data_IF_423607454692
#
_entry.id   IF_423607454692
#
_cell.length_a   1.000
_cell.length_b   1.000
_cell.length_c   1.000
_cell.angle_alpha   90.00
_cell.angle_beta   90.00
_cell.angle_gamma   90.00
#
_symmetry.space_group_name_H-M   'P 1'
#
loop_
_entity.id
_entity.type
_entity.pdbx_description
1 polymer ?
#
# COMPACT_ATOMS: atom_id res chain seq x y z
N UNK A 1 -13.84 -21.66 -0.85
CA UNK A 1 -13.24 -20.63 -2.05
C UNK A 1 -11.84 -21.00 -2.36
N UNK A 2 -11.40 -21.51 -3.58
CA UNK A 2 -10.12 -22.40 -3.66
C UNK A 2 -9.59 -20.81 -4.29
N UNK A 3 -7.75 -20.36 -4.38
CA UNK A 3 -7.49 -19.31 -4.98
C UNK A 3 -6.98 -20.04 -6.26
N UNK A 4 -7.65 -18.93 -7.39
CA UNK A 4 -6.90 -19.27 -8.75
C UNK A 4 -5.47 -19.12 -8.46
N UNK A 5 -4.71 -19.77 -10.13
CA UNK A 5 -3.05 -19.47 -10.41
C UNK A 5 -2.80 -17.94 -10.15
N UNK A 6 -3.52 -17.06 -10.74
CA UNK A 6 -3.32 -15.46 -10.53
C UNK A 6 -3.42 -14.99 -8.77
N UNK A 7 -4.32 -15.59 -8.46
CA UNK A 7 -4.52 -15.20 -6.51
C UNK A 7 -3.58 -16.00 -5.65
N UNK A 8 -3.01 -17.14 -6.38
CA UNK A 8 -1.68 -17.39 -5.48
C UNK A 8 -0.87 -16.98 -5.93
N UNK A 9 -0.37 -16.49 -7.31
CA UNK A 9 0.80 -15.15 -7.26
C UNK A 9 0.58 -14.16 -6.61
N UNK A 10 -0.90 -13.57 -6.25
CA UNK A 10 -1.21 -12.25 -5.30
C UNK A 10 -0.90 -12.67 -4.02
N UNK A 11 -1.32 -13.42 -3.52
CA UNK A 11 -0.79 -14.22 -2.13
C UNK A 11 1.13 -13.84 -1.67
N UNK A 12 1.32 -14.99 -2.88
CA UNK A 12 2.98 -14.58 -2.54
C UNK A 12 3.70 -13.62 -2.75
N UNK A 13 3.02 -12.46 -3.87
CA UNK A 13 3.75 -11.33 -3.83
C UNK A 13 3.15 -10.23 -2.83
N UNK A 14 2.02 -10.36 -2.24
CA UNK A 14 1.82 -10.10 -0.61
C UNK A 14 2.67 -10.22 0.22
N UNK A 15 3.05 -11.59 0.70
CA UNK A 15 3.88 -11.60 1.66
C UNK A 15 5.33 -11.33 1.66
N UNK A 16 5.78 -11.76 -0.06
CA UNK A 16 6.92 -11.51 -0.12
C UNK A 16 7.14 -10.02 0.20
N UNK A 17 6.54 -8.45 -0.02
CA UNK A 17 6.12 -6.98 0.16
C UNK A 17 6.83 -6.92 1.71
N UNK A 18 6.51 -7.71 2.51
CA UNK A 18 6.93 -7.30 3.91
C UNK A 18 8.09 -7.96 4.20
N UNK A 19 8.83 -9.54 3.81
CA UNK A 19 10.52 -9.90 3.32
C UNK A 19 11.15 -8.59 2.54
N UNK A 20 10.33 -7.91 1.73
CA UNK A 20 11.25 -7.22 0.97
C UNK A 20 11.69 -5.60 1.31
N UNK A 21 11.74 -5.51 2.48
CA UNK A 21 11.21 -4.26 3.14
C UNK A 21 11.28 -3.81 5.01
N UNK A 22 12.48 -4.50 5.25
CA UNK A 22 12.91 -4.72 6.49
C UNK A 22 12.97 -3.37 7.32
N UNK A 23 13.45 -2.47 6.26
CA UNK A 23 13.91 -0.49 6.99
C UNK A 23 12.34 0.01 6.83
N UNK A 24 11.49 -0.62 6.92
CA UNK A 24 10.06 -0.22 6.81
C UNK A 24 9.37 -0.34 7.98
N UNK A 25 9.84 -1.15 8.67
CA UNK A 25 8.80 -1.92 9.66
C UNK A 25 6.84 -2.31 9.40
N UNK A 26 6.94 -2.82 8.57
CA UNK A 26 5.56 -3.26 7.94
C UNK A 26 4.89 -4.42 9.24
N UNK A 27 3.55 -4.05 9.19
CA UNK A 27 2.87 -4.89 9.74
C UNK A 27 1.98 -5.53 9.31
N UNK A 28 1.18 -6.73 8.58
CA UNK A 28 0.38 -7.22 7.66
C UNK A 28 -0.89 -7.90 8.69
N UNK A 29 -1.69 -6.64 8.33
CA UNK A 29 -3.25 -7.13 8.79
C UNK A 29 -4.36 -8.25 7.98
N UNK A 30 -5.10 -8.02 8.35
CA UNK A 30 -6.26 -9.54 7.96
C UNK A 30 -6.08 -8.78 6.18
N UNK A 31 -6.04 -9.74 5.32
CA UNK A 31 -6.31 -9.57 4.05
C UNK A 31 -7.49 -10.48 3.33
N UNK A 32 -7.53 -10.10 2.43
CA UNK A 32 -8.47 -11.01 0.89
C UNK A 32 -8.25 -10.81 -0.23
N UNK A 33 -7.94 -12.00 -1.15
CA UNK A 33 -7.79 -12.53 -2.28
C UNK A 33 -9.13 -12.93 -2.99
N UNK A 34 -9.82 -11.78 -4.18
CA UNK A 34 -11.32 -12.29 -4.13
C UNK A 34 -10.86 -12.52 -5.77
N UNK A 35 -11.54 -12.88 -7.19
CA UNK A 35 -11.75 -13.43 -8.32
C UNK A 35 -11.41 -11.95 -8.89
N UNK A 36 -11.91 -10.80 -8.71
CA UNK A 36 -11.71 -9.63 -9.26
C UNK A 36 -11.20 -8.62 -8.26
N UNK A 37 -10.85 -8.79 -7.12
CA UNK A 37 -10.24 -7.40 -5.93
C UNK A 37 -9.45 -8.07 -4.93
N UNK A 38 -8.94 -7.20 -4.18
CA UNK A 38 -7.91 -7.70 -3.22
C UNK A 38 -8.29 -6.46 -2.18
N UNK A 39 -8.31 -6.82 -1.03
CA UNK A 39 -8.67 -5.88 0.19
C UNK A 39 -7.00 -6.40 1.29
N UNK A 40 -6.66 -5.16 2.14
CA UNK A 40 -5.49 -5.38 3.01
C UNK A 40 -5.74 -4.81 4.14
N UNK A 41 -5.06 -4.59 5.07
CA UNK A 41 -5.15 -4.21 6.19
C UNK A 41 -2.96 -4.29 5.88
N UNK A 42 -2.64 -2.59 6.37
CA UNK A 42 -1.14 -2.70 6.33
C UNK A 42 -0.58 -1.42 7.18
N UNK A 43 -0.49 -2.18 8.28
CA UNK A 43 0.31 -0.92 8.90
C UNK A 43 1.78 -0.67 8.62
N UNK A 44 1.91 0.81 8.85
CA UNK A 44 3.62 1.63 8.67
C UNK A 44 3.95 1.76 10.12
N UNK A 45 4.70 0.89 10.41
CA UNK A 45 6.00 1.44 12.07
C UNK A 45 6.41 2.29 12.08
N UNK A 46 6.92 3.02 12.78
CA UNK A 46 7.78 3.69 13.29
C UNK A 46 9.38 3.75 12.69
N UNK A 47 9.79 4.37 11.72
CA UNK A 47 11.09 3.85 10.71
C UNK A 47 11.42 5.37 10.38
N UNK A 48 12.90 5.02 9.97
CA UNK A 48 13.63 6.48 9.71
C UNK A 48 13.22 7.09 8.63
N UNK A 49 12.41 6.83 7.59
CA UNK A 49 11.10 7.57 6.51
C UNK A 49 10.04 8.25 7.34
N UNK A 50 9.75 7.99 8.17
CA UNK A 50 8.36 8.54 9.10
C UNK A 50 8.98 9.36 10.08
N UNK A 51 10.23 9.26 10.73
CA UNK A 51 10.39 9.67 12.03
C UNK A 51 11.27 10.76 11.87
N UNK A 52 12.06 10.61 10.93
CA UNK A 52 12.94 12.03 10.34
C UNK A 52 12.44 13.61 10.59
N UNK A 53 11.21 13.42 10.37
CA UNK A 53 10.65 14.82 10.54
C UNK A 53 10.83 15.85 11.98
N UNK A 54 11.68 15.25 13.15
CA UNK A 54 11.86 16.28 13.88
C UNK A 54 13.20 16.33 14.03
N UNK A 55 14.19 16.28 13.26
CA UNK A 55 15.51 16.16 13.25
C UNK A 55 16.15 17.47 12.68
N UNK A 56 15.39 18.18 11.74
CA UNK A 56 15.66 19.21 10.99
C UNK A 56 15.05 20.45 11.52
N UNK A 57 14.71 21.66 11.75
CA UNK A 57 14.30 22.90 11.79
C UNK A 57 13.79 22.74 10.38
N UNK A 58 12.47 22.24 10.07
CA UNK A 58 11.48 23.35 9.12
C UNK A 58 10.63 23.90 9.89
N UNK A 59 10.66 24.98 9.93
CA UNK A 59 10.05 25.76 9.94
C UNK A 59 8.82 25.44 9.20
N UNK A 60 7.52 25.41 10.01
CA UNK A 60 5.89 25.59 9.24
C UNK A 60 6.07 26.17 7.98
N UNK A 61 5.47 25.83 6.72
CA UNK A 61 5.31 26.67 5.43
C UNK A 61 4.34 27.65 6.02
N UNK A 62 4.03 28.46 6.77
CA UNK A 62 3.65 29.82 6.91
C UNK A 62 4.59 31.46 5.95
N UNK A 63 4.17 31.40 5.08
CA UNK A 63 5.21 32.39 4.51
C UNK A 63 5.76 33.63 5.16
N UNK A 64 6.56 34.10 4.88
CA UNK A 64 7.37 35.38 4.96
C UNK A 64 8.43 35.21 6.73
N UNK A 65 9.66 34.73 6.21
CA UNK A 65 10.58 35.75 7.04
C UNK A 65 12.01 35.78 5.80
N UNK A 66 12.53 37.38 5.72
CA UNK A 66 13.74 37.51 5.37
C UNK A 66 14.63 37.48 6.43
N UNK A 67 15.47 36.43 5.77
CA UNK A 67 17.37 37.17 5.92
C UNK A 67 18.15 35.90 5.08
N UNK A 68 18.83 37.08 4.57
CA UNK A 68 20.53 36.63 3.76
C UNK A 68 21.00 35.29 4.70
N UNK A 69 20.81 34.06 4.12
CA UNK A 69 22.42 33.35 3.98
C UNK A 69 22.42 31.93 3.10
N UNK A 70 23.00 32.14 1.71
CA UNK A 70 23.48 30.91 1.07
C UNK A 70 21.90 29.92 0.37
N UNK A 71 22.07 30.32 -0.95
CA UNK A 71 21.33 28.92 -1.40
C UNK A 71 21.52 28.09 -1.40
N UNK A 72 21.27 26.62 -0.53
CA UNK A 72 21.68 25.57 -0.45
C UNK A 72 20.69 24.95 -2.46
N UNK A 73 21.28 24.31 -3.39
CA UNK A 73 20.23 24.22 -4.13
C UNK A 73 19.52 23.15 -4.18
N UNK A 74 18.37 23.27 -3.18
CA UNK A 74 17.17 21.83 -2.92
C UNK A 74 16.97 21.67 -4.62
N UNK A 75 17.87 21.21 -5.37
CA UNK A 75 17.45 20.54 -6.74
C UNK A 75 16.28 19.62 -6.32
N UNK A 76 14.78 20.00 -6.88
CA UNK A 76 13.52 19.23 -6.98
C UNK A 76 14.23 17.92 -7.96
N UNK A 77 15.09 16.72 -7.42
CA UNK A 77 15.02 15.83 -7.70
C UNK A 77 14.05 14.87 -8.84
N UNK A 78 13.61 14.54 -9.39
CA UNK A 78 12.52 13.70 -9.70
C UNK A 78 13.16 12.45 -9.96
N UNK A 79 13.12 11.88 -8.35
CA UNK A 79 13.15 10.43 -8.59
C UNK A 79 12.05 9.29 -8.46
N UNK A 80 12.02 8.17 -8.50
CA UNK A 80 11.17 7.72 -8.35
C UNK A 80 10.61 7.45 -6.79
N UNK A 81 9.15 7.69 -6.84
CA UNK A 81 8.64 7.50 -5.02
C UNK A 81 9.07 6.12 -4.18
N UNK A 82 9.58 6.47 -3.80
CA UNK A 82 10.15 5.65 -2.78
C UNK A 82 9.94 5.54 -1.34
N UNK A 83 9.70 4.32 -0.69
CA UNK A 83 9.69 4.02 1.15
C UNK A 83 8.47 4.84 1.40
N UNK A 84 7.00 4.33 0.76
CA UNK A 84 5.94 4.82 1.91
C UNK A 84 5.12 3.82 0.84
N UNK A 85 3.59 4.40 1.39
CA UNK A 85 2.34 3.34 1.12
C UNK A 85 2.08 3.36 -0.59
N UNK A 86 2.13 4.41 -1.66
CA UNK A 86 2.14 4.39 -3.02
C UNK A 86 3.17 3.26 -3.47
N UNK A 87 4.37 3.29 -3.26
CA UNK A 87 5.16 2.59 -3.65
C UNK A 87 5.16 1.29 -2.86
N UNK A 88 4.66 0.82 -2.23
CA UNK A 88 4.39 -0.59 -1.88
C UNK A 88 3.52 -1.20 -2.77
N UNK A 89 2.42 -0.44 -2.76
CA UNK A 89 1.28 -0.76 -3.31
C UNK A 89 1.86 -1.08 -5.34
N UNK A 90 2.66 -0.42 -5.47
CA UNK A 90 3.08 -0.39 -7.14
C UNK A 90 4.25 -1.71 -6.99
N UNK A 91 5.03 -1.59 -6.04
CA UNK A 91 5.65 -3.17 -6.39
C UNK A 91 5.07 -4.14 -6.35
N UNK A 92 3.88 -4.57 -5.34
CA UNK A 92 2.67 -5.57 -5.32
C UNK A 92 2.40 -5.59 -6.59
N UNK A 93 1.81 -4.80 -7.37
CA UNK A 93 1.11 -4.89 -8.51
C UNK A 93 1.67 -5.18 -9.51
N UNK A 94 2.96 -4.38 -9.61
CA UNK A 94 4.09 -4.76 -10.80
C UNK A 94 4.44 -6.51 -10.36
N UNK A 95 4.85 -6.62 -9.60
CA UNK A 95 5.08 -8.29 -9.13
C UNK A 95 4.08 -9.40 -9.55
N UNK A 96 2.72 -9.14 -9.20
CA UNK A 96 1.58 -9.55 -9.69
C UNK A 96 1.29 -9.17 -11.37
N UNK A 97 1.59 -8.32 -12.09
CA UNK A 97 1.32 -8.01 -12.95
C UNK A 97 2.09 -9.05 -14.01
N UNK A 98 3.44 -9.01 -13.59
CA UNK A 98 4.49 -9.60 -14.05
C UNK A 98 4.39 -11.48 -14.39
N UNK A 99 3.84 -11.92 -13.47
CA UNK A 99 3.84 -13.59 -13.47
C UNK A 99 2.19 -13.43 -13.84
N UNK A 100 1.05 -12.97 -13.60
CA UNK A 100 0.06 -12.96 -13.92
C UNK A 100 -0.40 -13.16 -15.22
N UNK A 101 0.55 -12.19 -15.70
CA UNK A 101 0.59 -11.74 -17.44
C UNK A 101 1.07 -13.20 -18.54
N UNK A 102 1.87 -13.81 -17.86
CA UNK A 102 2.14 -14.98 -18.30
C UNK A 102 1.11 -16.14 -18.43
N UNK A 103 0.37 -15.94 -17.53
CA UNK A 103 -0.90 -16.72 -17.74
C UNK A 103 -2.36 -16.64 -18.59
N UNK A 104 -2.11 -14.98 -18.32
CA UNK A 104 -3.17 -14.31 -18.35
C UNK A 104 -2.91 -12.83 -19.59
N UNK A 105 -2.46 -13.05 -20.74
CA UNK A 105 -1.96 -12.22 -21.18
C UNK A 105 -2.57 -10.41 -20.94
N UNK A 106 -4.00 -10.83 -20.64
CA UNK A 106 -5.27 -9.57 -20.67
C UNK A 106 -4.96 -9.28 -19.19
N UNK A 107 -4.62 -9.85 -18.40
CA UNK A 107 -4.72 -9.38 -16.93
C UNK A 107 -4.13 -7.83 -16.24
N UNK A 108 -4.77 -7.59 -15.96
CA UNK A 108 -5.26 -5.83 -15.68
C UNK A 108 -5.37 -5.41 -14.45
N UNK A 109 -4.79 -4.59 -13.48
CA UNK A 109 -6.06 -3.94 -12.28
C UNK A 109 -6.44 -2.80 -12.86
N UNK A 110 -7.58 -2.74 -12.24
CA UNK A 110 -8.08 -1.12 -11.87
C UNK A 110 -6.93 -0.43 -11.36
N UNK A 111 -7.53 0.96 -12.19
CA UNK A 111 -6.02 2.37 -11.83
C UNK A 111 -6.53 2.68 -10.92
N UNK A 112 -5.44 3.22 -10.22
CA UNK A 112 -5.34 3.50 -8.87
C UNK A 112 -5.72 2.21 -7.83
N UNK A 113 -5.84 2.83 -6.55
CA UNK A 113 -6.63 1.94 -5.61
C UNK A 113 -7.20 2.45 -4.23
N UNK A 114 -7.98 2.29 -3.68
CA UNK A 114 -8.41 2.94 -2.17
C UNK A 114 -7.71 2.50 -1.41
N UNK A 115 -7.76 3.53 -0.43
CA UNK A 115 -6.86 3.35 0.87
C UNK A 115 -8.10 3.98 2.05
N UNK A 116 -7.81 4.12 3.00
CA UNK A 116 -8.63 4.21 3.87
C UNK A 116 -7.36 4.32 5.44
N UNK A 117 -7.46 5.46 6.18
CA UNK A 117 -6.74 5.44 7.73
C UNK A 117 -7.46 5.01 8.52
N UNK A 118 -7.30 3.88 9.09
CA UNK A 118 -7.75 2.89 10.08
C UNK A 118 -7.46 3.90 11.70
N UNK A 119 -8.22 5.02 12.08
CA UNK A 119 -8.18 5.64 13.35
C UNK A 119 -8.30 5.46 14.48
N UNK A 120 -9.22 4.32 14.84
CA UNK A 120 -9.53 3.73 16.39
C UNK A 120 -9.89 2.07 16.02
N UNK A 121 -9.80 1.65 17.21
CA UNK A 121 -9.82 0.08 17.51
C UNK A 121 -11.50 -0.25 16.76
N UNK A 122 -12.58 0.50 17.42
CA UNK A 122 -13.54 0.04 16.45
C UNK A 122 -13.70 0.49 15.21
N UNK A 123 -13.12 1.00 14.48
CA UNK A 123 -13.06 1.24 12.85
C UNK A 123 -11.80 0.20 12.06
N UNK A 124 -11.10 -0.70 13.13
CA UNK A 124 -9.92 -1.40 13.18
C UNK A 124 -10.94 -3.19 12.51
N UNK A 125 -11.54 -3.33 13.67
CA UNK A 125 -12.47 -4.46 14.30
C UNK A 125 -13.45 -4.22 12.74
N UNK A 126 -14.19 -3.09 12.86
CA UNK A 126 -15.37 -3.36 11.55
C UNK A 126 -14.47 -3.60 10.24
N UNK A 127 -13.17 -3.03 10.28
CA UNK A 127 -12.78 -3.34 8.81
C UNK A 127 -12.20 -4.87 8.34
N UNK A 128 -11.38 -5.32 9.49
CA UNK A 128 -11.40 -6.56 9.36
C UNK A 128 -12.42 -7.31 9.46
N UNK A 129 -12.92 -7.39 9.85
CA UNK A 129 -14.36 -8.31 9.97
C UNK A 129 -15.02 -7.99 8.71
N UNK A 130 -14.93 -6.85 8.08
CA UNK A 130 -15.52 -6.87 6.56
C UNK A 130 -14.72 -7.18 5.98
N UNK A 131 -13.75 -7.73 5.75
CA UNK A 131 -12.14 -8.55 5.09
C UNK A 131 -12.28 -9.99 5.52
N UNK A 132 -12.58 -10.55 6.21
CA UNK A 132 -12.64 -11.57 6.73
C UNK A 132 -13.91 -12.36 6.16
N UNK A 133 -14.92 -11.29 6.85
CA UNK A 133 -16.36 -11.97 5.99
C UNK A 133 -16.63 -11.79 4.41
N UNK A 134 -15.91 -11.16 3.59
CA UNK A 134 -15.97 -10.89 2.25
C UNK A 134 -16.37 -12.28 1.50
N UNK A 135 -15.42 -13.35 1.48
CA UNK A 135 -15.48 -14.42 0.99
C UNK A 135 -16.79 -15.00 1.26
N UNK A 136 -17.62 -15.20 2.54
CA UNK A 136 -19.20 -15.48 2.44
C UNK A 136 -20.13 -14.41 1.77
N UNK A 137 -19.90 -13.60 1.89
CA UNK A 137 -20.85 -12.24 1.11
C UNK A 137 -20.12 -11.91 -0.45
N UNK A 138 -19.77 -13.60 -1.02
CA UNK A 138 -19.02 -13.14 -2.37
C UNK A 138 -20.09 -13.10 -3.23
N UNK A 139 -21.44 -14.39 -2.98
CA UNK A 139 -22.50 -14.53 -3.99
C UNK A 139 -23.32 -13.11 -4.01
N UNK A 140 -23.58 -12.05 -2.45
CA UNK A 140 -24.37 -11.08 -2.85
C UNK A 140 -23.34 -9.86 -3.29
N UNK A 141 -22.07 -9.79 -3.64
CA UNK A 141 -21.23 -8.73 -3.82
C UNK A 141 -21.66 -8.14 -5.19
N UNK A 142 -22.02 -6.62 -5.42
CA UNK A 142 -22.31 -5.67 -6.53
C UNK A 142 -21.60 -5.87 -7.55
N UNK A 143 -20.40 -6.29 -7.21
CA UNK A 143 -19.86 -6.74 -8.64
C UNK A 143 -19.15 -8.21 -8.92
N UNK A 144 -20.62 -8.90 -8.53
CA UNK A 144 -20.39 -10.72 -8.50
C UNK A 144 -20.68 -10.76 -10.09
N UNK A 145 -20.30 -11.24 -10.96
CA UNK A 145 -21.32 -11.67 -12.34
C UNK A 145 -20.45 -13.26 -12.51
#
# INVERSE_FOLDING_TARGET
MELSEIGKIAESEWLKTFQMRPDMNLYMGKYVIMPNHFHAIIGIGKNRYNTQRCRRHRDAMHCVSMTTTTPSPSKNKFAPQSKNLPSIIRRFKIGVTKKARQINPNFKWQSRYYDHIIRNEISFYRISNYIEQNPLKWEKDKFHK
#
